data_IF_318994830108
#
_entry.id   IF_318994830108
#
_cell.length_a   1.000
_cell.length_b   1.000
_cell.length_c   1.000
_cell.angle_alpha   90.00
_cell.angle_beta   90.00
_cell.angle_gamma   90.00
#
_symmetry.space_group_name_H-M   'P 1'
#
loop_
_entity.id
_entity.type
_entity.pdbx_description
1 polymer ?
#
# COMPACT_ATOMS: atom_id res chain seq x y z
N UNK A 1 -42.41 -23.08 13.86
CA UNK A 1 -43.80 -23.29 13.10
C UNK A 1 -44.11 -25.10 12.41
N UNK A 2 -45.10 -24.91 13.21
CA UNK A 2 -45.20 -26.69 12.92
C UNK A 2 -45.75 -26.91 11.62
N UNK A 3 -45.02 -27.55 10.61
CA UNK A 3 -45.96 -28.12 9.27
C UNK A 3 -47.25 -29.27 9.87
N UNK A 4 -48.27 -28.82 9.71
CA UNK A 4 -49.26 -29.41 9.86
C UNK A 4 -49.08 -30.46 8.74
N UNK A 5 -48.89 -31.78 9.20
CA UNK A 5 -49.24 -32.95 8.22
C UNK A 5 -50.27 -33.29 7.69
N UNK A 6 -50.89 -33.55 6.54
CA UNK A 6 -51.83 -33.76 5.78
C UNK A 6 -52.09 -35.05 6.35
N UNK A 7 -53.52 -35.59 7.03
CA UNK A 7 -53.67 -36.69 7.11
C UNK A 7 -53.76 -37.35 5.77
N UNK A 8 -53.59 -38.81 5.97
CA UNK A 8 -53.67 -39.78 4.89
C UNK A 8 -55.16 -39.69 4.38
N UNK A 9 -55.92 -39.45 5.24
CA UNK A 9 -57.20 -38.87 5.20
C UNK A 9 -57.97 -37.54 4.55
N UNK A 10 -57.15 -36.64 4.10
CA UNK A 10 -57.25 -35.55 3.66
C UNK A 10 -56.60 -35.68 2.20
N UNK A 11 -55.26 -36.28 2.37
CA UNK A 11 -54.97 -36.43 0.92
C UNK A 11 -55.48 -37.83 0.05
N UNK A 12 -56.24 -38.54 0.70
CA UNK A 12 -57.40 -39.47 -0.26
C UNK A 12 -58.50 -38.60 -1.02
N UNK A 13 -58.99 -37.95 0.52
CA UNK A 13 -60.46 -36.96 -0.25
C UNK A 13 -60.15 -36.18 -1.30
N UNK A 14 -58.64 -35.43 -1.36
CA UNK A 14 -58.17 -34.69 -2.43
C UNK A 14 -58.08 -35.33 -3.71
N UNK A 15 -57.69 -37.01 -3.47
CA UNK A 15 -57.31 -37.80 -4.62
C UNK A 15 -58.72 -38.25 -5.34
N UNK A 16 -59.79 -38.55 -4.56
CA UNK A 16 -61.23 -38.91 -4.80
C UNK A 16 -62.02 -37.63 -5.31
N UNK A 17 -61.63 -36.28 -5.19
CA UNK A 17 -62.04 -35.27 -5.70
C UNK A 17 -61.65 -34.87 -6.72
N UNK A 18 -60.28 -35.37 -7.13
CA UNK A 18 -59.50 -34.46 -8.19
C UNK A 18 -59.80 -35.97 -9.57
N UNK A 19 -59.85 -37.06 -9.02
CA UNK A 19 -60.52 -38.38 -9.95
C UNK A 19 -61.78 -38.14 -10.63
N UNK A 20 -62.68 -38.02 -9.60
CA UNK A 20 -64.16 -38.40 -10.13
C UNK A 20 -64.64 -36.44 -10.52
N UNK A 21 -65.16 -36.72 -11.71
CA UNK A 21 -65.94 -35.69 -12.66
C UNK A 21 -67.28 -35.92 -11.67
N UNK A 22 -68.00 -34.78 -11.31
CA UNK A 22 -69.90 -34.95 -10.83
C UNK A 22 -70.39 -36.33 -11.05
N UNK A 23 -70.22 -36.70 -12.50
CA UNK A 23 -70.92 -37.42 -13.51
C UNK A 23 -70.65 -38.81 -13.07
N UNK A 24 -69.77 -39.31 -12.20
CA UNK A 24 -69.31 -41.05 -12.26
C UNK A 24 -69.73 -41.31 -10.58
N UNK A 25 -71.07 -41.44 -9.85
CA UNK A 25 -71.45 -41.15 -8.76
C UNK A 25 -71.29 -42.99 -8.14
N UNK A 26 -71.20 -43.35 -9.37
CA UNK A 26 -71.40 -44.91 -8.77
C UNK A 26 -69.90 -45.43 -8.56
N UNK A 27 -68.96 -45.15 -9.79
CA UNK A 27 -67.39 -45.33 -8.53
C UNK A 27 -66.82 -44.49 -7.76
N UNK A 28 -67.71 -43.26 -7.63
CA UNK A 28 -67.61 -42.85 -6.58
C UNK A 28 -67.97 -43.49 -5.00
N UNK A 29 -69.49 -44.02 -4.92
CA UNK A 29 -69.69 -44.77 -3.99
C UNK A 29 -68.94 -46.16 -3.94
N UNK A 30 -68.28 -46.70 -5.06
CA UNK A 30 -68.29 -48.02 -4.81
C UNK A 30 -66.32 -47.57 -4.21
N UNK A 31 -65.70 -46.47 -4.22
CA UNK A 31 -64.89 -45.99 -4.18
C UNK A 31 -64.76 -45.60 -2.29
N UNK A 32 -65.70 -44.90 -1.76
CA UNK A 32 -66.16 -44.72 -0.87
C UNK A 32 -66.56 -45.33 0.05
N UNK A 33 -66.98 -46.87 -0.09
CA UNK A 33 -67.58 -48.18 0.27
C UNK A 33 -65.98 -49.06 0.29
N UNK A 34 -65.06 -49.07 -0.34
CA UNK A 34 -63.55 -49.71 0.04
C UNK A 34 -62.64 -48.68 0.88
N UNK A 35 -63.33 -47.75 0.68
CA UNK A 35 -62.15 -46.63 2.18
C UNK A 35 -62.80 -47.26 3.77
N UNK A 36 -64.28 -47.92 3.79
CA UNK A 36 -64.82 -48.03 4.81
C UNK A 36 -64.38 -49.07 4.93
N UNK A 37 -63.68 -49.89 4.56
CA UNK A 37 -63.17 -51.39 5.14
C UNK A 37 -62.57 -51.10 6.45
N UNK A 38 -62.77 -51.90 7.30
CA UNK A 38 -62.27 -52.42 8.96
C UNK A 38 -60.58 -52.90 8.79
N UNK A 39 -59.55 -51.62 8.54
CA UNK A 39 -58.07 -52.21 8.64
C UNK A 39 -57.55 -51.07 7.93
N UNK A 40 -57.67 -50.55 6.90
CA UNK A 40 -56.94 -49.80 6.00
C UNK A 40 -56.71 -48.26 6.24
N UNK A 41 -57.10 -47.78 7.32
CA UNK A 41 -56.79 -46.13 7.87
C UNK A 41 -56.53 -46.61 9.23
N UNK A 42 -56.81 -47.73 9.82
CA UNK A 42 -56.64 -47.30 11.73
C UNK A 42 -55.30 -46.80 12.22
N UNK A 43 -54.22 -46.42 11.54
CA UNK A 43 -53.17 -46.77 12.17
C UNK A 43 -51.76 -45.58 11.12
N UNK A 44 -52.24 -45.48 10.28
CA UNK A 44 -51.53 -44.69 9.36
C UNK A 44 -50.68 -43.14 9.59
N UNK A 45 -49.95 -43.06 10.04
CA UNK A 45 -49.18 -41.99 10.66
C UNK A 45 -47.69 -41.85 10.02
N UNK A 46 -47.23 -42.76 9.46
CA UNK A 46 -45.37 -42.90 9.12
C UNK A 46 -45.55 -43.13 7.21
N UNK A 47 -44.19 -42.40 6.81
CA UNK A 47 -43.73 -42.67 5.06
C UNK A 47 -43.86 -44.27 4.88
N UNK A 48 -44.17 -45.58 5.45
CA UNK A 48 -43.99 -46.59 5.15
C UNK A 48 -45.46 -47.05 4.72
N UNK A 49 -46.45 -47.18 5.29
CA UNK A 49 -47.90 -46.60 5.13
C UNK A 49 -48.45 -45.99 4.45
N UNK A 50 -47.73 -44.40 3.39
CA UNK A 50 -47.98 -44.27 2.43
C UNK A 50 -47.26 -45.11 1.48
N UNK A 51 -46.29 -45.71 1.19
CA UNK A 51 -45.90 -46.43 0.09
C UNK A 51 -46.45 -48.17 0.24
N UNK A 52 -47.16 -48.28 1.74
CA UNK A 52 -48.27 -49.44 1.52
C UNK A 52 -49.48 -49.10 0.93
N UNK A 53 -50.40 -48.50 1.01
CA UNK A 53 -51.13 -47.79 0.28
C UNK A 53 -51.36 -47.57 -1.11
N UNK A 54 -49.97 -46.65 -1.60
CA UNK A 54 -49.53 -46.91 -3.07
C UNK A 54 -49.67 -48.58 -3.86
N UNK A 55 -49.06 -49.75 -2.96
CA UNK A 55 -48.60 -50.47 -3.19
C UNK A 55 -49.73 -51.46 -3.87
N UNK A 56 -51.01 -51.01 -2.84
CA UNK A 56 -52.57 -51.48 -2.88
C UNK A 56 -53.23 -51.48 -4.21
N UNK A 57 -52.63 -49.73 -3.65
CA UNK A 57 -54.23 -49.06 -4.97
C UNK A 57 -53.48 -49.35 -6.53
N UNK A 58 -51.89 -50.26 -6.75
CA UNK A 58 -51.49 -50.88 -7.43
C UNK A 58 -51.99 -51.95 -8.45
N UNK A 59 -52.80 -52.75 -7.44
CA UNK A 59 -53.69 -53.92 -7.82
C UNK A 59 -54.57 -53.81 -8.96
N UNK A 60 -54.56 -54.14 -10.01
CA UNK A 60 -55.78 -54.10 -11.19
C UNK A 60 -57.37 -54.87 -10.74
N UNK A 61 -57.12 -56.00 -9.78
CA UNK A 61 -58.32 -56.47 -9.08
C UNK A 61 -58.90 -55.25 -8.26
N UNK A 62 -58.35 -54.46 -7.71
CA UNK A 62 -59.07 -53.59 -7.14
C UNK A 62 -60.03 -52.54 -7.65
N UNK A 63 -60.25 -52.33 -9.07
CA UNK A 63 -60.82 -51.57 -9.54
C UNK A 63 -61.50 -52.52 -10.65
N UNK A 64 -63.26 -52.01 -10.46
CA UNK A 64 -64.44 -52.36 -10.93
C UNK A 64 -64.41 -52.22 -12.43
N UNK A 65 -63.48 -51.18 -13.12
CA UNK A 65 -63.18 -51.15 -14.66
C UNK A 65 -61.76 -50.91 -15.12
N UNK A 66 -61.09 -51.93 -16.40
CA UNK A 66 -59.94 -51.66 -16.65
C UNK A 66 -59.63 -50.34 -16.74
N UNK A 67 -60.94 -49.16 -16.81
CA UNK A 67 -60.19 -47.87 -17.39
C UNK A 67 -60.33 -47.17 -16.63
N UNK A 68 -60.64 -46.88 -15.34
CA UNK A 68 -60.64 -46.80 -13.73
C UNK A 68 -59.05 -47.00 -13.41
N UNK A 69 -58.50 -48.11 -13.75
CA UNK A 69 -57.04 -48.11 -13.27
C UNK A 69 -56.04 -47.55 -14.48
N UNK A 70 -56.49 -47.50 -15.71
CA UNK A 70 -55.30 -47.03 -16.30
C UNK A 70 -55.72 -45.34 -15.85
N UNK A 71 -56.64 -44.48 -15.68
CA UNK A 71 -56.69 -43.42 -15.24
C UNK A 71 -55.88 -43.03 -14.19
N UNK A 72 -55.90 -43.68 -12.92
CA UNK A 72 -55.13 -43.84 -11.75
C UNK A 72 -53.65 -43.91 -11.99
N UNK A 73 -53.65 -44.91 -13.17
CA UNK A 73 -52.25 -45.13 -13.20
C UNK A 73 -51.06 -43.67 -13.82
N UNK A 74 -52.21 -43.04 -14.75
CA UNK A 74 -51.87 -42.06 -15.82
C UNK A 74 -51.92 -40.98 -14.93
N UNK A 75 -52.27 -40.55 -13.55
CA UNK A 75 -52.59 -39.71 -12.78
C UNK A 75 -50.63 -39.97 -11.48
N UNK A 76 -50.78 -40.69 -11.57
CA UNK A 76 -49.66 -41.25 -10.41
C UNK A 76 -48.57 -40.95 -11.37
N UNK A 77 -48.57 -41.20 -12.43
CA UNK A 77 -47.19 -40.77 -13.61
C UNK A 77 -47.03 -39.04 -13.93
N UNK A 78 -47.90 -38.73 -13.79
CA UNK A 78 -47.92 -37.61 -14.51
C UNK A 78 -47.70 -36.72 -12.62
N UNK A 79 -47.99 -37.11 -11.99
CA UNK A 79 -47.67 -36.41 -10.08
C UNK A 79 -46.17 -36.46 -9.99
N UNK A 80 -45.67 -37.50 -10.33
CA UNK A 80 -44.23 -37.70 -10.19
C UNK A 80 -43.36 -36.97 -11.56
N UNK A 81 -43.66 -36.71 -12.84
CA UNK A 81 -43.52 -36.00 -13.40
C UNK A 81 -42.90 -34.42 -13.12
N UNK A 82 -44.41 -33.66 -12.39
CA UNK A 82 -44.23 -32.83 -12.32
C UNK A 82 -43.45 -32.10 -10.93
N UNK A 83 -43.15 -33.12 -9.69
CA UNK A 83 -42.14 -33.13 -8.64
C UNK A 83 -40.89 -33.24 -9.53
N UNK A 84 -40.27 -33.46 -10.47
CA UNK A 84 -39.01 -34.23 -11.04
C UNK A 84 -38.54 -32.70 -11.71
N UNK A 85 -40.22 -32.30 -12.55
CA UNK A 85 -39.77 -30.89 -13.46
C UNK A 85 -39.33 -29.69 -12.31
N UNK A 86 -39.74 -30.11 -11.18
CA UNK A 86 -40.18 -29.13 -9.90
C UNK A 86 -38.44 -29.25 -9.00
N UNK A 87 -37.91 -30.12 -9.27
CA UNK A 87 -36.69 -30.53 -8.31
C UNK A 87 -35.23 -29.69 -9.72
N UNK A 88 -35.68 -30.11 -10.78
CA UNK A 88 -34.52 -29.82 -11.64
C UNK A 88 -35.22 -28.34 -11.84
N UNK A 89 -36.10 -27.36 -11.88
CA UNK A 89 -35.78 -26.18 -11.79
C UNK A 89 -35.53 -25.21 -10.55
N UNK A 90 -35.55 -26.03 -9.36
CA UNK A 90 -34.98 -25.66 -8.23
C UNK A 90 -33.25 -25.93 -8.63
N UNK A 91 -33.12 -27.15 -8.80
CA UNK A 91 -31.63 -27.44 -9.14
C UNK A 91 -30.85 -26.21 -10.03
N UNK A 92 -31.54 -26.12 -11.36
CA UNK A 92 -31.32 -25.35 -12.51
C UNK A 92 -31.14 -23.68 -11.93
N UNK A 93 -32.07 -23.72 -11.26
CA UNK A 93 -31.89 -21.86 -10.57
C UNK A 93 -30.70 -21.85 -9.95
N UNK A 94 -30.15 -22.95 -9.11
CA UNK A 94 -29.21 -22.74 -7.81
C UNK A 94 -28.29 -22.64 -8.81
N UNK A 95 -27.75 -23.55 -9.71
CA UNK A 95 -26.74 -23.86 -10.91
C UNK A 95 -27.01 -22.48 -11.78
N UNK A 96 -27.78 -21.55 -12.12
CA UNK A 96 -27.39 -20.64 -12.99
C UNK A 96 -27.45 -18.90 -11.72
N UNK A 97 -27.42 -19.35 -10.56
CA UNK A 97 -27.17 -18.73 -9.19
C UNK A 97 -25.77 -18.22 -9.34
N UNK A 98 -24.64 -20.07 -9.24
CA UNK A 98 -23.40 -20.00 -9.08
C UNK A 98 -23.10 -19.66 -10.53
N UNK A 99 -23.45 -19.71 -11.31
CA UNK A 99 -22.79 -19.18 -12.71
C UNK A 99 -22.47 -17.96 -12.99
N UNK A 100 -23.68 -17.27 -12.49
CA UNK A 100 -23.79 -15.91 -12.41
C UNK A 100 -22.86 -15.53 -11.71
N UNK A 101 -23.31 -15.78 -10.29
CA UNK A 101 -22.35 -15.18 -9.44
C UNK A 101 -20.43 -15.52 -9.25
N UNK A 102 -20.51 -16.81 -10.00
CA UNK A 102 -19.04 -17.11 -10.32
C UNK A 102 -18.61 -15.96 -11.69
N UNK A 103 -19.39 -15.52 -12.78
CA UNK A 103 -18.98 -14.87 -13.50
C UNK A 103 -18.86 -13.56 -12.79
N UNK A 104 -19.85 -12.65 -12.16
CA UNK A 104 -19.63 -11.90 -11.27
C UNK A 104 -18.69 -11.53 -10.70
N UNK A 105 -18.13 -12.31 -9.64
CA UNK A 105 -16.76 -12.58 -9.08
C UNK A 105 -15.75 -12.68 -10.02
N UNK A 106 -15.47 -13.36 -11.09
CA UNK A 106 -14.24 -13.57 -12.15
C UNK A 106 -14.46 -12.09 -12.86
N UNK A 107 -15.37 -11.32 -13.19
CA UNK A 107 -15.53 -9.99 -13.79
C UNK A 107 -15.40 -9.01 -12.88
N UNK A 108 -15.34 -9.43 -11.35
CA UNK A 108 -14.82 -8.14 -10.53
C UNK A 108 -13.71 -8.66 -10.66
N UNK A 109 -12.98 -9.77 -10.41
CA UNK A 109 -11.44 -9.64 -10.33
C UNK A 109 -10.56 -9.47 -11.32
N UNK A 110 -11.56 -9.95 -12.44
CA UNK A 110 -10.68 -9.06 -14.01
C UNK A 110 -10.68 -7.79 -14.42
N UNK A 111 -11.70 -7.31 -13.59
CA UNK A 111 -12.07 -5.69 -13.71
C UNK A 111 -10.63 -4.65 -12.96
N UNK A 112 -10.91 -5.29 -11.51
CA UNK A 112 -9.61 -5.17 -10.73
C UNK A 112 -8.30 -4.91 -11.35
N UNK A 113 -8.51 -6.47 -12.07
CA UNK A 113 -6.69 -6.88 -12.62
C UNK A 113 -6.64 -5.42 -13.74
N UNK A 114 -7.41 -5.65 -14.51
CA UNK A 114 -7.56 -4.45 -15.74
C UNK A 114 -7.75 -3.32 -15.53
N UNK A 115 -7.71 -2.70 -14.20
CA UNK A 115 -8.00 -1.12 -13.73
C UNK A 115 -6.60 -1.17 -13.04
N UNK A 116 -6.04 -2.30 -12.32
CA UNK A 116 -4.80 -2.15 -11.74
C UNK A 116 -3.57 -1.57 -12.82
N UNK A 117 -2.69 -0.76 -12.64
CA UNK A 117 -1.61 -0.56 -13.62
C UNK A 117 -0.91 -1.93 -13.61
N UNK A 118 -0.92 -2.18 -14.81
CA UNK A 118 0.28 -3.16 -15.43
C UNK A 118 1.55 -2.59 -14.86
N UNK A 119 1.61 -3.04 -13.48
CA UNK A 119 2.99 -2.21 -12.90
C UNK A 119 4.15 -3.63 -12.82
N UNK A 120 4.70 -3.65 -14.55
CA UNK A 120 5.62 -3.96 -15.51
C UNK A 120 6.51 -4.62 -14.65
N UNK A 121 7.57 -3.88 -13.50
CA UNK A 121 8.61 -4.39 -12.53
C UNK A 121 8.53 -3.96 -11.10
N UNK A 122 8.82 -4.73 -10.43
CA UNK A 122 8.80 -4.45 -8.84
C UNK A 122 9.84 -3.29 -8.56
N UNK A 123 9.84 -2.40 -8.84
CA UNK A 123 10.41 -0.97 -8.65
C UNK A 123 11.13 -1.00 -6.80
N UNK A 124 12.17 -1.87 -6.16
CA UNK A 124 12.94 -1.84 -5.18
C UNK A 124 13.31 -0.39 -4.78
N UNK A 125 13.40 0.20 -3.25
CA UNK A 125 14.45 1.23 -2.95
C UNK A 125 15.52 0.57 -3.20
N UNK A 126 16.59 1.27 -4.04
CA UNK A 126 18.11 1.36 -3.94
C UNK A 126 18.44 1.97 -2.48
N UNK A 127 19.03 0.93 -2.23
CA UNK A 127 20.00 1.09 -1.07
C UNK A 127 21.50 1.13 -1.35
N UNK A 128 22.22 1.77 -0.56
CA UNK A 128 24.05 1.69 -0.83
C UNK A 128 24.40 2.05 -2.53
N UNK A 129 23.73 3.09 -3.10
CA UNK A 129 24.65 3.57 -4.02
C UNK A 129 25.38 4.99 -3.85
N UNK A 130 26.95 5.26 -3.55
CA UNK A 130 27.37 6.67 -3.07
C UNK A 130 28.92 5.97 -3.92
N UNK A 131 29.72 7.20 -3.68
CA UNK A 131 31.27 7.03 -3.91
C UNK A 131 31.43 8.53 -3.10
N UNK A 132 32.94 8.29 -2.70
CA UNK A 132 33.66 9.73 -2.05
C UNK A 132 34.54 9.80 -3.38
N UNK A 133 34.78 11.19 -3.33
CA UNK A 133 35.79 11.86 -4.24
C UNK A 133 36.72 12.61 -3.20
N UNK A 134 37.82 11.84 -3.43
CA UNK A 134 38.60 12.20 -2.34
C UNK A 134 39.55 13.70 -3.25
N UNK A 135 40.45 14.39 -2.23
CA UNK A 135 40.91 15.61 -2.91
C UNK A 135 42.02 15.64 -3.78
N UNK A 136 42.51 14.49 -3.67
CA UNK A 136 43.88 13.93 -4.76
C UNK A 136 42.66 13.47 -6.60
N UNK A 137 41.48 13.41 -6.18
CA UNK A 137 40.60 13.11 -7.56
C UNK A 137 40.23 11.43 -7.56
N UNK A 138 40.47 10.98 -6.79
CA UNK A 138 40.72 9.59 -6.42
C UNK A 138 38.59 9.45 -5.81
N UNK A 139 38.96 8.54 -6.65
CA UNK A 139 36.73 7.74 -6.76
C UNK A 139 36.83 6.61 -5.81
N UNK A 140 36.12 6.52 -4.46
CA UNK A 140 36.02 5.21 -3.22
C UNK A 140 34.71 4.81 -3.49
N UNK A 141 34.17 3.88 -3.95
CA UNK A 141 32.66 3.53 -4.50
C UNK A 141 32.11 3.07 -3.10
N UNK A 142 31.05 3.51 -2.59
CA UNK A 142 30.68 3.06 -1.37
C UNK A 142 29.15 2.04 -1.98
N UNK A 143 29.74 0.68 -1.97
CA UNK A 143 28.69 -0.43 -1.82
C UNK A 143 29.01 -1.12 -0.88
N UNK A 144 28.51 -2.56 -1.65
CA UNK A 144 28.93 -3.76 -0.96
C UNK A 144 30.51 -3.96 0.05
N UNK A 145 31.10 -3.55 -0.38
CA UNK A 145 32.92 -3.90 -0.01
C UNK A 145 32.65 -2.95 1.59
N UNK A 146 33.24 -3.71 2.30
CA UNK A 146 33.89 -3.61 3.47
C UNK A 146 34.95 -3.26 3.67
N UNK A 147 35.77 -1.74 3.63
CA UNK A 147 36.95 -2.11 3.72
C UNK A 147 37.90 -0.55 4.55
N UNK A 148 38.92 -0.12 4.29
CA UNK A 148 39.34 0.20 5.01
C UNK A 148 40.60 0.87 3.71
N UNK A 149 40.83 2.52 4.04
CA UNK A 149 41.13 3.28 2.83
C UNK A 149 42.25 4.75 3.76
N UNK A 150 43.31 4.77 3.77
CA UNK A 150 44.08 5.79 4.05
C UNK A 150 44.91 6.53 3.41
N UNK A 151 44.03 7.53 3.78
CA UNK A 151 44.83 8.84 2.65
C UNK A 151 46.28 9.44 3.45
N UNK A 152 47.03 10.22 2.70
CA UNK A 152 48.37 10.60 2.62
C UNK A 152 48.76 11.17 4.02
N UNK A 153 47.53 12.05 4.67
CA UNK A 153 47.48 12.82 5.61
C UNK A 153 47.66 11.98 7.06
N UNK A 154 47.54 10.71 7.21
CA UNK A 154 47.41 9.68 8.24
C UNK A 154 45.97 9.63 8.95
N UNK A 155 44.58 9.73 8.01
CA UNK A 155 43.68 10.36 8.25
C UNK A 155 42.86 8.80 7.85
N UNK A 156 42.41 7.69 8.22
CA UNK A 156 41.68 6.50 8.15
C UNK A 156 39.97 6.69 8.01
N UNK A 157 39.89 6.32 6.53
CA UNK A 157 38.67 5.80 5.88
C UNK A 157 37.63 4.32 6.48
N UNK A 158 37.04 3.94 7.19
CA UNK A 158 36.13 2.85 7.45
C UNK A 158 34.94 2.82 6.70
N UNK A 159 34.92 2.26 6.33
CA UNK A 159 33.33 2.11 4.97
C UNK A 159 32.60 0.61 5.23
N UNK A 160 31.47 0.56 5.29
CA UNK A 160 30.66 -0.09 5.23
C UNK A 160 29.46 -0.25 4.50
N UNK A 161 28.31 -1.08 3.98
CA UNK A 161 27.42 -0.80 3.00
C UNK A 161 26.35 0.64 3.18
N UNK A 162 26.18 1.04 4.37
CA UNK A 162 25.42 2.20 5.06
C UNK A 162 26.61 3.29 5.61
N UNK A 163 27.84 3.38 5.81
CA UNK A 163 28.29 3.92 7.03
C UNK A 163 29.69 4.12 6.39
N UNK A 164 30.34 5.53 6.68
CA UNK A 164 31.59 5.80 5.98
C UNK A 164 32.41 7.00 8.03
N UNK A 165 33.30 6.51 7.95
CA UNK A 165 34.01 6.81 9.27
C UNK A 165 34.83 7.63 8.68
N UNK A 166 35.32 8.60 9.16
CA UNK A 166 36.64 8.86 9.28
C UNK A 166 37.31 9.34 10.67
N UNK A 167 38.62 8.56 10.73
CA UNK A 167 39.08 8.93 12.10
C UNK A 167 40.38 9.67 11.98
N UNK A 168 41.13 10.30 12.54
CA UNK A 168 42.46 10.88 12.82
C UNK A 168 43.38 9.81 13.17
N UNK A 169 44.57 8.92 12.80
CA UNK A 169 45.21 8.68 13.29
C UNK A 169 46.35 8.99 13.25
N UNK A 170 47.46 9.21 14.19
CA UNK A 170 49.00 9.91 14.06
C UNK A 170 49.18 11.10 12.65
N UNK A 171 48.24 12.64 13.10
CA UNK A 171 48.44 13.03 11.57
C UNK A 171 49.53 14.13 11.96
N UNK A 172 50.29 14.03 10.58
CA UNK A 172 51.44 15.01 10.48
C UNK A 172 50.90 16.52 9.63
N UNK A 173 51.17 17.67 10.92
CA UNK A 173 50.37 18.90 10.63
C UNK A 173 50.95 19.02 9.25
N UNK A 174 49.86 19.66 8.25
CA UNK A 174 49.87 20.25 7.17
C UNK A 174 48.81 21.37 7.31
N UNK A 175 49.83 22.33 6.81
CA UNK A 175 48.90 23.65 6.31
C UNK A 175 47.88 23.90 5.30
N UNK A 176 47.71 22.88 4.30
CA UNK A 176 46.85 22.34 3.41
C UNK A 176 45.89 21.57 4.04
N UNK A 177 44.38 22.01 4.09
CA UNK A 177 43.28 21.05 4.17
C UNK A 177 42.73 20.15 2.99
N UNK A 178 42.84 19.46 2.98
CA UNK A 178 42.27 18.79 2.26
C UNK A 178 40.34 18.22 2.09
N UNK A 179 39.96 18.61 0.89
CA UNK A 179 38.40 18.38 1.01
C UNK A 179 38.45 17.15 0.39
N UNK A 180 37.50 16.27 1.05
CA UNK A 180 36.58 15.35 0.28
C UNK A 180 34.94 15.66 -0.19
N UNK A 181 34.09 14.67 -0.96
CA UNK A 181 33.02 14.82 -1.64
C UNK A 181 31.97 13.96 -1.50
N UNK A 182 31.30 13.77 -0.53
CA UNK A 182 30.34 12.40 -0.38
C UNK A 182 29.40 12.58 -1.93
N UNK A 183 29.07 11.84 -1.99
CA UNK A 183 27.87 11.94 -3.18
C UNK A 183 27.12 10.77 -3.19
N UNK A 184 25.64 11.03 -2.80
CA UNK A 184 24.71 10.10 -2.55
C UNK A 184 23.69 10.08 -4.09
N UNK A 185 23.70 9.46 -5.06
CA UNK A 185 23.03 9.17 -5.82
C UNK A 185 21.37 8.95 -5.54
N UNK A 186 20.41 9.16 -6.52
CA UNK A 186 18.94 8.88 -6.49
C UNK A 186 18.52 7.21 -6.10
N UNK A 187 18.27 7.09 -4.70
CA UNK A 187 17.55 5.83 -4.46
C UNK A 187 19.05 5.35 -3.22
N UNK A 188 20.07 6.17 -2.63
CA UNK A 188 20.80 6.24 -2.23
C UNK A 188 21.05 6.80 -0.51
N UNK A 189 21.34 6.39 0.24
CA UNK A 189 21.29 7.03 1.59
C UNK A 189 22.79 6.49 2.63
N UNK A 190 23.59 7.69 3.11
CA UNK A 190 25.00 7.00 3.79
C UNK A 190 24.80 7.92 4.98
N UNK A 191 25.25 7.35 6.28
CA UNK A 191 25.62 7.59 7.67
C UNK A 191 27.41 8.22 7.28
N UNK A 192 27.59 9.41 7.36
CA UNK A 192 29.03 9.64 7.48
C UNK A 192 29.56 10.47 8.88
N UNK A 193 30.64 10.08 9.60
CA UNK A 193 31.18 10.28 10.74
C UNK A 193 32.41 11.10 10.23
N UNK A 194 32.36 12.13 11.01
CA UNK A 194 33.31 13.32 10.53
C UNK A 194 34.57 13.40 11.89
N UNK A 195 35.78 13.58 11.67
CA UNK A 195 36.92 13.34 12.11
C UNK A 195 36.72 14.06 13.87
N UNK A 196 35.67 14.61 14.12
CA UNK A 196 35.53 15.01 15.56
C UNK A 196 34.11 14.60 16.23
N UNK A 197 33.70 13.54 15.45
CA UNK A 197 32.63 12.54 15.96
C UNK A 197 31.54 12.98 15.32
N UNK A 198 30.78 14.25 14.58
CA UNK A 198 29.46 14.43 14.58
C UNK A 198 29.11 13.62 13.45
N UNK A 199 28.09 13.17 13.29
CA UNK A 199 27.21 12.41 12.70
C UNK A 199 26.70 13.19 11.54
N UNK A 200 26.61 12.45 10.22
CA UNK A 200 25.99 13.32 8.78
C UNK A 200 24.94 11.93 8.38
N UNK A 201 23.82 11.99 8.24
CA UNK A 201 23.06 11.35 7.24
C UNK A 201 22.62 11.75 6.15
N UNK A 202 22.65 11.99 5.01
CA UNK A 202 23.01 12.38 3.74
C UNK A 202 21.73 11.44 3.06
N UNK A 203 20.92 12.28 2.73
CA UNK A 203 19.59 11.55 1.76
C UNK A 203 19.65 11.34 0.33
N UNK A 204 18.86 10.77 0.14
CA UNK A 204 19.02 10.43 -1.72
C UNK A 204 19.45 11.84 -2.80
N UNK A 205 19.79 11.72 -3.96
CA UNK A 205 20.32 12.74 -4.77
C UNK A 205 21.29 14.12 -4.01
N UNK A 206 22.04 13.98 -3.24
CA UNK A 206 22.57 14.83 -2.11
C UNK A 206 24.31 14.56 -2.54
N UNK A 207 24.89 15.89 -2.28
CA UNK A 207 26.19 16.01 -2.51
C UNK A 207 26.82 16.90 -1.39
N UNK A 208 27.75 16.35 -0.86
CA UNK A 208 27.90 16.82 0.50
C UNK A 208 29.71 17.39 0.94
N UNK A 209 30.16 18.17 0.45
CA UNK A 209 32.07 18.63 0.50
C UNK A 209 32.14 18.76 1.78
N UNK A 210 33.03 18.25 2.88
CA UNK A 210 34.04 18.12 4.24
C UNK A 210 35.59 18.07 4.23
N UNK A 211 35.82 18.58 5.16
CA UNK A 211 37.33 18.30 5.13
C UNK A 211 37.69 17.47 5.89
N UNK A 212 39.22 16.41 5.45
CA UNK A 212 39.58 15.62 5.68
C UNK A 212 39.79 15.63 7.88
N UNK A 213 40.14 16.62 8.05
CA UNK A 213 40.04 17.77 9.12
C UNK A 213 39.92 19.11 9.57
N UNK A 214 39.15 19.47 10.83
CA UNK A 214 38.57 20.39 10.99
C UNK A 214 39.88 21.45 11.08
N UNK A 215 39.90 22.90 10.81
CA UNK A 215 40.60 23.96 11.59
C UNK A 215 40.67 23.86 12.89
N UNK A 216 41.46 24.88 13.58
CA UNK A 216 41.26 25.16 14.79
C UNK A 216 40.17 25.59 15.06
N UNK A 217 40.19 26.99 14.49
CA UNK A 217 39.02 28.20 14.73
C UNK A 217 37.24 27.43 14.57
N UNK A 218 37.31 26.46 13.50
CA UNK A 218 35.64 26.39 13.68
C UNK A 218 35.84 25.26 12.69
N UNK A 219 34.49 24.57 12.35
CA UNK A 219 34.25 23.28 11.63
C UNK A 219 33.20 23.59 10.56
N UNK A 220 33.49 23.80 9.31
CA UNK A 220 32.88 23.38 7.97
C UNK A 220 32.73 22.59 7.26
N UNK A 221 31.33 22.52 6.72
CA UNK A 221 31.00 21.48 5.24
C UNK A 221 30.38 22.02 4.63
N UNK A 222 30.05 21.79 3.59
CA UNK A 222 29.44 22.63 2.19
C UNK A 222 27.90 21.32 1.82
N UNK A 223 27.07 21.50 1.84
CA UNK A 223 26.07 20.87 1.61
C UNK A 223 25.95 21.68 0.37
N UNK A 224 26.18 21.03 -1.02
CA UNK A 224 26.06 21.30 -2.40
C UNK A 224 25.20 21.46 -2.94
N UNK A 225 24.12 20.36 -2.73
CA UNK A 225 22.53 19.92 -2.80
C UNK A 225 22.37 18.93 -2.38
N UNK A 226 20.81 18.59 -2.22
CA UNK A 226 20.21 17.51 -1.28
C UNK A 226 19.88 17.90 0.13
N UNK A 227 19.81 16.85 0.75
CA UNK A 227 19.49 16.82 2.17
C UNK A 227 20.40 16.34 3.01
N UNK A 228 20.54 16.35 4.24
CA UNK A 228 21.35 16.35 5.42
C UNK A 228 20.52 16.23 6.76
N UNK A 229 20.46 15.50 7.48
CA UNK A 229 20.31 15.38 9.12
C UNK A 229 21.98 15.60 9.86
N UNK A 230 22.22 16.40 10.79
CA UNK A 230 23.13 16.63 11.69
C UNK A 230 23.18 16.41 12.71
N UNK A 231 23.97 15.33 13.59
CA UNK A 231 24.26 15.63 14.71
C UNK A 231 25.51 15.88 15.60
N UNK A 232 25.65 17.19 15.65
CA UNK A 232 26.88 18.02 15.68
C UNK A 232 27.13 17.90 17.08
N UNK A 233 28.07 17.09 17.42
CA UNK A 233 29.28 17.20 18.35
C UNK A 233 29.50 18.32 19.27
N UNK A 234 28.84 18.85 20.24
CA UNK A 234 29.20 20.14 21.35
C UNK A 234 30.77 20.48 21.59
N UNK A 235 30.82 21.49 20.76
CA UNK A 235 31.99 22.35 21.14
C UNK A 235 31.51 24.09 21.02
N UNK A 236 31.69 24.37 22.27
CA UNK A 236 31.54 25.91 22.05
C UNK A 236 32.54 26.45 21.65
N UNK A 237 33.74 26.45 21.53
CA UNK A 237 35.11 26.86 21.42
C UNK A 237 35.04 26.93 19.94
N UNK A 238 34.44 25.78 18.99
CA UNK A 238 34.46 25.59 17.61
C UNK A 238 33.25 25.21 17.26
N UNK A 239 32.38 26.73 16.68
CA UNK A 239 31.27 26.36 16.20
C UNK A 239 31.58 25.78 14.64
N UNK A 240 30.25 24.96 14.39
CA UNK A 240 30.05 23.99 13.54
C UNK A 240 28.81 24.70 12.29
N UNK A 241 29.93 25.09 11.08
CA UNK A 241 28.97 25.25 10.05
C UNK A 241 28.92 24.66 8.35
N UNK A 242 27.89 24.64 8.18
CA UNK A 242 26.81 24.19 7.23
C UNK A 242 26.26 25.49 5.86
N UNK A 243 27.43 25.55 4.99
CA UNK A 243 27.15 26.02 4.17
C UNK A 243 26.39 25.85 3.05
N UNK A 244 25.42 26.34 2.31
CA UNK A 244 24.39 25.85 1.03
C UNK A 244 24.66 27.28 0.36
N UNK A 245 23.75 26.81 -0.64
CA UNK A 245 23.69 27.48 -2.17
C UNK A 245 23.27 28.97 -2.01
N UNK A 246 22.05 28.80 -0.83
CA UNK A 246 21.52 29.90 0.03
C UNK A 246 22.31 30.86 1.30
N UNK A 247 22.66 30.24 1.86
CA UNK A 247 23.16 30.62 3.26
C UNK A 247 23.99 29.73 4.26
N UNK A 248 24.31 30.16 5.38
CA UNK A 248 24.95 29.11 6.03
C UNK A 248 24.32 28.96 7.65
N UNK A 249 24.46 27.90 7.45
CA UNK A 249 23.66 27.77 9.53
C UNK A 249 25.07 27.19 10.17
N UNK A 250 24.97 27.74 11.26
CA UNK A 250 25.92 28.25 12.48
C UNK A 250 25.37 27.26 13.48
N UNK A 251 25.56 26.28 14.70
CA UNK A 251 25.90 25.47 15.57
C UNK A 251 27.22 25.20 16.35
N UNK A 252 26.57 25.30 17.56
CA UNK A 252 27.59 24.69 18.51
C UNK A 252 27.51 23.20 19.04
N UNK A 253 26.39 22.48 18.94
CA UNK A 253 26.17 21.37 19.14
C UNK A 253 24.22 20.73 18.89
N UNK A 254 24.24 20.67 18.44
CA UNK A 254 22.72 20.50 17.17
C UNK A 254 22.10 19.65 16.80
N UNK A 255 21.01 19.41 17.02
CA UNK A 255 20.42 18.52 15.65
C UNK A 255 19.16 18.74 14.92
N UNK A 256 19.65 19.18 13.75
CA UNK A 256 19.16 19.92 12.67
C UNK A 256 19.58 19.52 11.47
N UNK A 257 18.03 19.32 10.68
CA UNK A 257 18.09 18.98 8.91
C UNK A 257 18.27 20.24 8.02
N UNK A 258 19.09 20.13 7.22
CA UNK A 258 19.70 20.90 6.11
C UNK A 258 18.78 20.30 4.90
N UNK A 259 17.49 21.23 4.01
CA UNK A 259 17.29 20.94 2.45
C UNK A 259 17.92 22.01 1.87
N UNK A 260 18.29 21.87 0.71
CA UNK A 260 18.56 22.32 -0.15
C UNK A 260 19.14 21.45 -1.83
N UNK A 261 17.63 21.40 -2.19
CA UNK A 261 17.58 20.71 -3.72
C UNK A 261 17.74 21.94 -4.62
N UNK A 262 18.49 21.56 -5.50
CA UNK A 262 18.31 23.09 -6.18
C UNK A 262 17.12 23.23 -7.33
N UNK A 263 16.18 22.14 -7.53
CA UNK A 263 15.03 22.66 -8.31
C UNK A 263 13.71 23.00 -7.35
N UNK A 264 13.68 22.70 -5.87
CA UNK A 264 12.87 23.32 -5.03
C UNK A 264 13.40 24.85 -4.83
N UNK A 265 14.24 25.70 -5.47
CA UNK A 265 14.54 26.91 -5.40
C UNK A 265 14.87 27.32 -3.70
N UNK A 266 14.34 26.80 -2.48
CA UNK A 266 14.36 27.21 -1.61
C UNK A 266 15.67 26.39 -0.26
N UNK A 267 16.13 27.03 0.35
CA UNK A 267 16.61 26.43 1.41
C UNK A 267 15.86 26.18 2.78
N UNK A 268 16.22 24.84 3.64
CA UNK A 268 14.68 25.07 4.65
C UNK A 268 16.25 23.94 5.57
N UNK A 269 16.15 25.07 6.69
CA UNK A 269 16.52 24.46 7.99
C UNK A 269 15.56 23.97 9.27
N UNK A 270 15.50 22.90 9.71
CA UNK A 270 14.74 22.31 10.25
C UNK A 270 15.76 22.28 11.82
N UNK A 271 14.85 22.66 13.12
CA UNK A 271 15.57 22.83 14.32
C UNK A 271 15.00 21.43 14.84
N UNK A 272 15.67 20.13 15.67
CA UNK A 272 15.17 19.23 16.19
C UNK A 272 15.39 19.69 17.76
N UNK A 273 17.01 19.53 18.23
CA UNK A 273 17.68 19.98 19.53
C UNK A 273 18.78 21.35 19.36
N UNK A 274 18.76 21.80 20.57
CA UNK A 274 19.95 23.10 20.61
C UNK A 274 19.60 24.45 20.09
N UNK A 275 20.60 24.70 19.16
CA UNK A 275 20.12 26.00 18.78
C UNK A 275 20.38 26.53 17.36
N UNK A 276 19.93 26.91 16.44
CA UNK A 276 20.63 27.17 15.05
C UNK A 276 20.45 28.69 14.86
N UNK A 277 21.82 29.25 14.38
CA UNK A 277 21.69 30.34 13.73
C UNK A 277 21.46 29.96 12.00
N UNK A 278 20.93 30.37 11.52
CA UNK A 278 20.69 30.72 9.98
C UNK A 278 21.32 32.11 9.15
N UNK A 279 22.09 32.58 8.60
CA UNK A 279 22.15 33.55 7.78
C UNK A 279 22.43 33.65 6.53
N UNK A 280 21.51 34.15 5.77
CA UNK A 280 21.11 34.52 3.97
C UNK A 280 22.66 35.19 3.53
N UNK A 281 21.92 35.38 1.85
CA UNK A 281 23.10 35.31 1.29
C UNK A 281 23.03 37.06 1.39
N UNK A 282 21.81 37.78 1.92
CA UNK A 282 21.53 39.31 2.13
C UNK A 282 22.06 39.38 3.64
N UNK A 283 22.90 38.75 4.28
CA UNK A 283 23.57 38.74 5.49
C UNK A 283 22.42 39.09 6.76
N UNK A 284 20.96 38.60 6.53
CA UNK A 284 20.07 38.92 7.08
C UNK A 284 20.03 37.36 8.26
N UNK A 285 19.93 37.36 9.41
CA UNK A 285 20.16 36.77 10.41
C UNK A 285 18.44 35.73 11.26
N UNK A 286 18.31 34.69 11.11
CA UNK A 286 17.38 34.37 12.41
C UNK A 286 18.01 33.20 12.84
N UNK A 287 17.79 32.76 14.67
CA UNK A 287 17.87 32.23 15.45
C UNK A 287 16.74 31.34 15.48
N UNK A 288 16.52 29.76 15.58
CA UNK A 288 15.95 28.84 15.65
C UNK A 288 15.50 28.50 16.98
N UNK A 289 14.84 28.11 17.87
CA UNK A 289 14.36 27.06 18.68
C UNK A 289 13.67 26.03 18.41
N UNK A 290 13.79 24.69 18.95
CA UNK A 290 13.60 23.61 18.75
C UNK A 290 12.14 23.32 18.21
N UNK A 291 12.08 22.74 17.30
CA UNK A 291 10.01 22.41 16.57
C UNK A 291 10.05 23.89 15.33
N UNK A 292 11.17 24.68 15.75
CA UNK A 292 10.87 25.75 14.39
C UNK A 292 11.81 25.37 13.34
N UNK A 293 11.52 25.83 12.19
CA UNK A 293 11.74 25.72 10.87
C UNK A 293 12.10 27.04 10.41
N UNK A 294 13.25 27.48 9.13
CA UNK A 294 13.34 28.68 8.31
C UNK A 294 12.96 28.45 6.63
N UNK A 295 12.52 28.80 5.66
CA UNK A 295 12.57 28.90 4.75
C UNK A 295 13.39 29.67 4.19
N UNK A 296 14.17 29.72 3.38
CA UNK A 296 14.49 30.76 2.65
C UNK A 296 14.45 30.61 0.92
N UNK A 297 13.71 30.87 0.57
CA UNK A 297 13.20 31.32 -0.82
C UNK A 297 14.17 32.39 -2.14
N UNK A 298 14.23 31.34 -2.67
CA UNK A 298 15.32 32.13 -3.76
C UNK A 298 14.61 32.99 -4.70
N UNK A 299 13.40 32.60 -5.19
CA UNK A 299 12.57 33.13 -5.96
C UNK A 299 11.88 34.44 -5.63
N UNK A 300 11.42 34.01 -4.55
CA UNK A 300 10.54 35.63 -3.94
C UNK A 300 11.53 36.41 -3.02
N UNK A 301 12.91 35.97 -2.65
CA UNK A 301 13.42 36.55 -1.66
C UNK A 301 12.89 36.47 -0.13
N UNK A 302 12.02 36.18 0.22
CA UNK A 302 11.44 35.85 1.40
C UNK A 302 11.62 34.70 2.34
N UNK A 303 11.95 34.84 3.58
CA UNK A 303 12.12 33.96 4.77
C UNK A 303 11.14 33.96 5.32
N UNK A 304 10.46 32.51 5.47
CA UNK A 304 9.25 31.85 6.49
C UNK A 304 9.91 31.10 7.96
N UNK A 305 9.67 31.60 8.93
CA UNK A 305 9.79 31.08 10.26
C UNK A 305 8.76 30.51 10.64
N UNK A 306 8.44 29.49 10.95
CA UNK A 306 7.49 28.52 11.67
C UNK A 306 7.65 27.36 12.70
N UNK A 307 6.88 27.31 13.22
CA UNK A 307 6.80 26.29 14.32
C UNK A 307 6.20 24.47 13.45
N UNK A 308 6.76 23.53 13.05
CA UNK A 308 6.49 22.72 12.11
C UNK A 308 6.16 21.10 12.78
N UNK A 309 5.66 20.40 12.72
CA UNK A 309 5.80 18.91 13.16
C UNK A 309 7.21 17.93 12.61
N UNK A 310 7.90 17.86 13.60
CA UNK A 310 9.78 17.74 13.23
C UNK A 310 9.46 16.14 12.27
N UNK A 311 8.48 15.27 12.52
CA UNK A 311 8.50 14.11 11.94
C UNK A 311 8.17 14.22 10.14
N UNK A 312 7.97 15.00 9.89
CA UNK A 312 7.85 15.30 8.39
C UNK A 312 8.92 16.01 7.87
N UNK A 313 9.87 16.21 8.60
CA UNK A 313 11.55 16.76 8.58
C UNK A 313 12.09 16.13 8.64
N UNK A 314 12.42 15.48 9.85
CA UNK A 314 13.48 14.25 10.00
C UNK A 314 12.99 12.82 9.77
N UNK A 315 11.50 12.25 9.71
CA UNK A 315 11.14 11.15 9.36
C UNK A 315 11.82 10.34 8.68
N UNK A 316 12.20 10.21 8.03
CA UNK A 316 12.86 9.79 6.34
C UNK A 316 14.36 9.28 6.98
N UNK A 317 15.14 9.61 8.21
CA UNK A 317 16.19 9.25 8.99
C UNK A 317 15.81 7.96 9.76
N UNK A 318 14.54 7.76 10.08
CA UNK A 318 14.34 6.62 10.58
C UNK A 318 13.13 5.61 9.93
N UNK A 319 13.53 5.90 8.79
CA UNK A 319 12.40 4.93 7.74
C UNK A 319 11.38 5.51 7.19
N UNK A 320 10.92 6.39 7.89
CA UNK A 320 9.37 7.27 7.73
C UNK A 320 8.81 8.46 6.67
N UNK A 321 8.45 8.53 5.84
CA UNK A 321 7.75 9.47 4.47
C UNK A 321 6.47 10.23 5.89
N UNK A 322 6.39 10.92 6.29
CA UNK A 322 5.62 11.73 7.19
C UNK A 322 4.94 13.27 6.24
N UNK A 323 3.74 13.16 5.74
CA UNK A 323 3.92 14.07 4.82
C UNK A 323 2.64 14.87 5.05
N UNK A 324 2.13 15.96 4.97
CA UNK A 324 1.33 17.23 5.54
C UNK A 324 0.59 18.06 4.52
N UNK A 325 -0.22 18.02 3.81
CA UNK A 325 -0.65 18.80 2.74
C UNK A 325 0.51 19.18 1.51
N UNK A 326 1.21 18.15 1.33
CA UNK A 326 1.60 17.91 0.04
C UNK A 326 1.42 18.07 -1.49
N UNK A 327 1.93 18.69 -2.24
CA UNK A 327 1.20 18.60 -3.38
C UNK A 327 1.38 17.30 -4.14
N UNK A 328 0.92 16.55 -4.89
CA UNK A 328 1.44 15.13 -6.05
C UNK A 328 2.61 15.71 -6.49
N UNK A 329 2.96 16.99 -6.92
CA UNK A 329 4.40 17.05 -7.85
C UNK A 329 5.53 17.12 -6.64
N UNK A 330 5.46 17.37 -5.94
CA UNK A 330 6.37 17.70 -5.02
C UNK A 330 6.42 16.35 -4.04
N UNK A 331 5.46 15.43 -3.86
CA UNK A 331 5.08 14.67 -3.54
C UNK A 331 5.99 12.91 -4.39
N UNK A 332 5.77 13.34 -5.46
CA UNK A 332 6.34 12.96 -6.61
C UNK A 332 7.67 13.04 -6.84
N UNK A 333 8.28 14.29 -6.69
CA UNK A 333 9.69 14.72 -6.63
C UNK A 333 10.71 13.38 -5.37
N UNK A 334 9.68 13.68 -4.17
CA UNK A 334 10.12 12.82 -3.18
C UNK A 334 10.52 11.33 -3.75
N UNK A 335 9.65 10.73 -4.25
CA UNK A 335 10.07 9.52 -5.12
C UNK A 335 10.65 9.44 -6.44
N UNK A 336 10.83 10.19 -6.80
CA UNK A 336 12.26 10.64 -8.40
C UNK A 336 13.34 10.13 -7.19
N UNK A 337 13.99 10.97 -6.43
CA UNK A 337 14.94 11.01 -5.78
C UNK A 337 14.88 9.65 -4.90
N UNK A 338 13.78 8.84 -4.02
CA UNK A 338 14.50 7.55 -3.50
C UNK A 338 14.04 6.46 -4.15
N UNK A 339 13.63 6.50 -5.30
CA UNK A 339 13.25 4.97 -6.19
C UNK A 339 14.17 5.48 -7.39
N UNK A 340 15.09 6.35 -7.93
CA UNK A 340 15.68 6.55 -8.65
C UNK A 340 14.69 6.50 -10.17
N UNK A 341 13.07 6.78 -10.20
CA UNK A 341 12.37 6.50 -11.01
C UNK A 341 12.58 8.48 -11.53
N UNK A 342 11.59 8.48 -12.71
CA UNK A 342 11.57 9.36 -13.70
C UNK A 342 9.66 9.42 -13.31
N UNK A 343 9.25 10.68 -13.10
CA UNK A 343 7.99 10.87 -13.29
C UNK A 343 7.57 12.12 -14.38
N UNK A 344 6.43 11.43 -14.81
CA UNK A 344 5.73 12.16 -16.24
C UNK A 344 4.56 12.50 -15.32
N UNK A 345 3.97 13.53 -15.73
CA UNK A 345 2.63 14.28 -15.54
C UNK A 345 1.53 14.22 -16.70
N UNK A 346 1.16 12.99 -17.21
CA UNK A 346 0.23 13.40 -18.73
C UNK A 346 -1.11 14.34 -18.45
N UNK A 347 -0.86 14.81 -17.36
CA UNK A 347 -2.35 15.56 -16.80
C UNK A 347 -1.81 16.92 -16.05
N UNK A 348 -1.50 17.91 -16.41
CA UNK A 348 -0.64 19.16 -15.67
C UNK A 348 -1.65 19.60 -14.29
N UNK A 349 -2.58 18.88 -14.29
CA UNK A 349 -4.01 19.20 -12.86
C UNK A 349 -3.93 18.45 -11.54
N UNK A 350 -3.36 17.43 -11.91
CA UNK A 350 -2.77 16.53 -11.33
C UNK A 350 -1.74 16.77 -10.36
N UNK A 351 -0.79 17.94 -10.43
CA UNK A 351 -0.31 18.51 -9.56
C UNK A 351 0.26 19.14 -8.41
N UNK A 352 -1.65 20.02 -8.93
CA UNK A 352 -1.88 20.55 -7.30
C UNK A 352 -2.72 19.67 -6.60
N UNK A 353 -2.78 18.00 -6.80
CA UNK A 353 -3.91 17.61 -5.91
C UNK A 353 -2.74 17.74 -4.46
N UNK A 354 -3.57 17.40 -3.39
CA UNK A 354 -3.01 17.35 -2.13
C UNK A 354 -3.18 16.28 -1.42
N UNK A 355 -2.24 15.86 -0.55
CA UNK A 355 -1.97 14.36 -0.05
C UNK A 355 -2.02 14.84 1.52
N UNK A 356 -2.10 13.90 2.36
CA UNK A 356 -1.58 13.84 3.70
C UNK A 356 -0.92 12.19 4.11
N UNK A 357 -0.27 12.04 4.70
CA UNK A 357 -0.24 10.61 5.43
C UNK A 357 1.33 10.36 5.95
N UNK A 358 1.51 9.24 5.87
CA UNK A 358 2.66 8.56 6.48
C UNK A 358 3.28 7.24 5.58
N UNK A 359 4.21 6.76 5.26
CA UNK A 359 4.88 5.40 4.75
C UNK A 359 6.20 4.86 5.08
N UNK A 360 6.16 3.95 4.98
CA UNK A 360 7.17 3.34 5.24
C UNK A 360 8.86 3.74 3.87
N UNK A 361 9.35 4.32 4.30
CA UNK A 361 10.90 4.61 3.01
C UNK A 361 10.91 3.06 2.50
N UNK A 362 11.21 2.30 2.82
CA UNK A 362 11.77 0.75 2.57
C UNK A 362 10.85 0.06 1.89
N UNK A 363 9.74 0.25 1.50
CA UNK A 363 8.75 -0.73 0.86
C UNK A 363 8.90 -0.01 -0.67
N UNK A 364 8.28 -0.89 -1.39
CA UNK A 364 7.73 -0.95 -3.02
C UNK A 364 7.60 0.04 -3.31
N UNK A 365 7.42 0.71 -4.36
CA UNK A 365 7.03 1.80 -4.52
C UNK A 365 5.57 1.92 -5.19
N UNK A 366 5.11 0.63 -5.45
CA UNK A 366 3.63 0.30 -5.56
C UNK A 366 3.01 0.57 -4.72
N UNK A 367 3.04 0.29 -3.53
CA UNK A 367 2.45 0.50 -2.15
C UNK A 367 2.46 1.87 -2.14
N UNK A 368 3.06 3.11 -2.37
CA UNK A 368 3.02 3.91 -2.33
C UNK A 368 2.33 4.31 -3.29
N UNK A 369 2.56 4.15 -4.68
CA UNK A 369 1.08 4.49 -5.82
C UNK A 369 0.06 4.01 -5.43
N UNK A 370 -0.30 3.25 -5.13
CA UNK A 370 -1.65 2.86 -4.43
C UNK A 370 -2.42 3.25 -3.78
N UNK A 371 -1.53 3.61 -2.90
CA UNK A 371 -2.12 4.40 -1.57
C UNK A 371 -2.58 6.04 -2.32
N UNK A 372 -1.89 6.90 -2.80
CA UNK A 372 -2.03 7.68 -3.91
C UNK A 372 -3.14 7.93 -4.61
N UNK A 373 -3.63 6.33 -5.22
CA UNK A 373 -4.49 5.91 -6.25
C UNK A 373 -5.85 5.87 -5.35
N UNK A 374 -5.60 5.35 -4.31
CA UNK A 374 -6.85 4.91 -3.41
C UNK A 374 -7.73 6.41 -2.77
N UNK A 375 -6.82 7.65 -2.41
CA UNK A 375 -7.09 8.59 -2.10
C UNK A 375 -7.42 9.59 -2.77
N UNK A 376 -6.89 9.75 -4.30
CA UNK A 376 -7.25 10.86 -5.16
C UNK A 376 -7.71 10.18 -6.65
N UNK A 377 -8.19 11.30 -7.58
CA UNK A 377 -8.67 11.05 -9.04
C UNK A 377 -7.35 10.68 -9.24
N UNK A 378 -6.14 10.31 -9.29
CA UNK A 378 -5.32 9.92 -10.09
C UNK A 378 -5.11 8.32 -10.43
N UNK A 379 -4.68 8.00 -11.42
CA UNK A 379 -3.58 6.81 -11.81
C UNK A 379 -2.90 6.82 -12.06
N UNK A 380 -1.84 6.14 -11.79
CA UNK A 380 -0.23 5.30 -12.29
C UNK A 380 0.33 4.49 -12.90
N UNK A 381 1.02 4.82 -14.29
CA UNK A 381 1.65 3.67 -15.26
C UNK A 381 3.01 3.85 -15.16
N UNK A 382 3.30 2.71 -14.40
CA UNK A 382 4.56 2.33 -14.39
C UNK A 382 5.38 1.40 -16.06
N UNK A 383 6.55 2.09 -16.46
CA UNK A 383 7.17 1.38 -17.47
C UNK A 383 8.38 1.04 -16.87
N UNK A 384 9.59 0.37 -16.85
CA UNK A 384 10.68 0.30 -16.29
C UNK A 384 10.76 1.20 -15.51
N UNK A 385 11.74 2.14 -15.10
CA UNK A 385 12.10 3.21 -14.35
C UNK A 385 11.11 4.61 -14.29
N UNK A 386 9.62 4.43 -15.24
CA UNK A 386 9.50 5.48 -15.54
C UNK A 386 7.90 5.58 -15.29
N UNK A 387 7.48 6.52 -14.33
CA UNK A 387 5.99 6.47 -13.52
C UNK A 387 5.22 7.58 -14.54
N UNK A 388 4.36 7.50 -15.21
CA UNK A 388 3.34 8.10 -15.41
C UNK A 388 1.89 8.30 -14.94
N UNK A 389 1.73 9.73 -14.76
CA UNK A 389 0.31 10.37 -13.80
C UNK A 389 -0.59 10.86 -14.54
N UNK A 390 -1.93 9.74 -14.84
CA UNK A 390 -2.77 9.94 -15.46
C UNK A 390 -3.87 10.50 -14.47
N UNK A 391 -5.02 11.21 -14.49
CA UNK A 391 -6.33 11.66 -14.24
C UNK A 391 -7.10 10.44 -14.66
N UNK A 392 -7.72 10.39 -13.71
CA UNK A 392 -9.13 9.02 -13.24
C UNK A 392 -10.25 9.76 -14.34
#
# INVERSE_FOLDING_TARGET
>A
MKRHGRTIFEVVQQVVRNFFNEEDEETKKEFQQLMREPGLLNNASGREDKEQLVSWLKEPSRFSSKDGYKKFQAYVKRGRRVRVLRKVRIAASFLLALVLGGAAYWLNVHWEKRNHVELAEEIQPIMSKGYIMLDDGTRIDLGEDKGEVREADGIKITRDSVKVVYASEDVTPTDRIAYNELNVPRGGEYMLVLTDGTKVWVNADSRLKFPVRFREDHREVYLLSGEAYFEVERDESKPFLVHTSRGCVKVLGTEFNVRDYPEEHRVVTTLVNGSVQFTGKDKKKVVLEPGFQVVADSLTGTWDVREVNLKEYVGWRNGLYVFSHLTLEDLMRVIERNYDVTVFFANEECKRLVFSGDLQKYEMVEHFLRFIETGGDVRFVVKERTITVYKK
#
